data_IF_098304939094
#
_entry.id   IF_098304939094
#
_cell.length_a   1.000
_cell.length_b   1.000
_cell.length_c   1.000
_cell.angle_alpha   90.00
_cell.angle_beta   90.00
_cell.angle_gamma   90.00
#
_symmetry.space_group_name_H-M   'P 1'
#
loop_
_entity.id
_entity.type
_entity.pdbx_description
1 polymer ?
#
# COMPACT_ATOMS: atom_id res chain seq x y z
N UNK A 1 30.62 -9.50 -8.55
CA UNK A 1 29.85 -7.92 -9.68
C UNK A 1 31.06 -7.32 -10.62
N UNK A 2 30.69 -6.74 -11.87
CA UNK A 2 31.78 -6.19 -12.30
C UNK A 2 32.50 -5.14 -11.72
N UNK A 3 33.62 -4.90 -12.08
CA UNK A 3 34.38 -3.16 -11.43
C UNK A 3 33.85 -1.90 -12.13
N UNK A 4 33.38 -2.46 -13.54
CA UNK A 4 33.23 -1.30 -14.24
C UNK A 4 31.41 -0.82 -13.98
N UNK A 5 31.06 -1.82 -13.37
CA UNK A 5 29.14 -1.52 -13.02
C UNK A 5 29.38 -0.96 -11.75
N UNK A 6 30.27 -1.15 -10.96
CA UNK A 6 29.99 -0.40 -10.21
C UNK A 6 30.57 1.17 -9.72
N UNK A 7 31.75 0.95 -10.53
CA UNK A 7 31.95 2.41 -10.85
C UNK A 7 30.72 3.10 -11.50
N UNK A 8 30.43 2.65 -12.58
CA UNK A 8 29.38 3.34 -13.52
C UNK A 8 27.69 4.11 -12.33
N UNK A 9 27.80 2.87 -10.95
CA UNK A 9 26.09 2.86 -10.47
C UNK A 9 26.70 3.83 -9.28
N UNK A 10 27.90 4.05 -9.34
CA UNK A 10 28.04 5.35 -8.40
C UNK A 10 28.29 6.82 -8.95
N UNK A 11 29.06 6.78 -10.18
CA UNK A 11 28.80 8.06 -11.00
C UNK A 11 26.89 8.58 -11.19
N UNK A 12 26.12 7.84 -11.91
CA UNK A 12 24.84 8.06 -11.82
C UNK A 12 24.21 8.22 -10.44
N UNK A 13 24.24 7.19 -9.30
CA UNK A 13 24.11 8.37 -8.08
C UNK A 13 24.25 9.50 -7.63
N UNK A 14 25.87 9.78 -7.84
CA UNK A 14 26.56 10.99 -7.71
C UNK A 14 25.75 12.07 -8.55
N UNK A 15 25.58 11.78 -9.92
CA UNK A 15 24.80 12.88 -10.75
C UNK A 15 23.31 13.34 -10.72
N UNK A 16 22.79 12.02 -9.66
CA UNK A 16 21.67 12.33 -9.63
C UNK A 16 21.09 12.77 -7.69
N UNK A 17 22.26 13.45 -6.95
CA UNK A 17 22.57 13.54 -5.98
C UNK A 17 21.66 12.80 -4.95
N UNK A 18 21.98 11.50 -4.48
CA UNK A 18 21.83 10.28 -4.41
C UNK A 18 22.09 10.77 -2.91
N UNK A 19 21.51 10.76 -1.71
CA UNK A 19 21.89 11.26 -0.66
C UNK A 19 20.53 10.82 0.49
N UNK A 20 21.15 10.57 1.77
CA UNK A 20 20.32 9.99 2.84
C UNK A 20 19.29 11.01 2.96
N UNK A 21 18.08 10.27 3.12
CA UNK A 21 16.37 11.46 3.60
C UNK A 21 16.46 11.85 4.71
N UNK A 22 16.58 12.90 5.28
CA UNK A 22 16.45 13.80 6.55
C UNK A 22 14.74 13.29 7.07
N UNK A 23 14.89 12.65 7.93
CA UNK A 23 13.67 12.37 8.44
C UNK A 23 13.10 12.87 9.74
N UNK A 24 12.01 13.26 10.33
CA UNK A 24 11.43 13.79 11.33
C UNK A 24 11.63 13.17 12.42
N UNK A 25 12.35 13.82 13.45
CA UNK A 25 12.31 13.00 14.72
C UNK A 25 10.99 12.54 15.27
N UNK A 26 10.89 11.33 15.83
CA UNK A 26 9.26 10.94 16.93
C UNK A 26 8.82 11.91 17.50
N UNK A 27 7.19 12.22 17.07
CA UNK A 27 6.80 13.10 18.05
C UNK A 27 6.16 12.18 19.30
N UNK A 28 6.51 12.90 20.36
CA UNK A 28 6.10 11.81 21.44
C UNK A 28 5.40 12.20 22.59
N UNK A 29 4.30 12.30 22.95
CA UNK A 29 3.12 12.86 24.19
C UNK A 29 2.49 14.05 24.01
N UNK A 30 1.02 13.90 24.07
CA UNK A 30 0.24 14.79 24.95
C UNK A 30 -0.94 16.01 24.22
N UNK A 31 -1.54 15.57 23.08
CA UNK A 31 -2.64 16.29 22.26
C UNK A 31 -3.29 15.55 21.54
N UNK A 32 -3.11 14.39 21.28
CA UNK A 32 -3.54 13.37 20.11
C UNK A 32 -4.13 12.33 20.50
N UNK A 33 -5.29 11.99 20.05
CA UNK A 33 -5.47 10.35 20.08
C UNK A 33 -4.47 9.23 19.35
N UNK A 34 -3.52 8.67 19.77
CA UNK A 34 -2.76 7.59 19.22
C UNK A 34 -3.30 6.33 19.29
N UNK A 35 -3.29 5.43 18.26
CA UNK A 35 -3.19 4.57 18.18
C UNK A 35 -1.77 3.44 18.15
N UNK A 36 -1.31 2.68 19.25
CA UNK A 36 -0.47 1.63 18.97
C UNK A 36 -0.84 0.54 18.36
N UNK A 37 -0.95 0.42 17.05
CA UNK A 37 -1.34 -0.85 16.13
C UNK A 37 -0.80 -2.20 16.73
N UNK A 38 -0.91 -3.58 17.54
CA UNK A 38 -0.28 -4.72 17.63
C UNK A 38 0.78 -4.82 16.58
N UNK A 39 1.61 -5.34 17.16
CA UNK A 39 2.72 -6.03 16.78
C UNK A 39 3.09 -7.30 16.52
N UNK A 40 3.10 -7.79 14.98
CA UNK A 40 3.33 -9.26 15.00
C UNK A 40 4.98 -9.33 14.29
N UNK A 41 5.64 -10.16 15.69
CA UNK A 41 6.78 -10.18 15.40
C UNK A 41 7.04 -11.98 14.82
N UNK A 42 7.66 -11.64 13.19
CA UNK A 42 7.88 -12.79 12.11
C UNK A 42 9.27 -13.35 12.84
N UNK A 43 10.26 -13.02 13.82
CA UNK A 43 11.07 -13.39 14.18
C UNK A 43 10.63 -14.21 14.82
N UNK A 44 9.81 -14.50 15.63
CA UNK A 44 8.87 -15.79 16.21
C UNK A 44 8.41 -16.53 15.58
N UNK A 45 8.08 -16.63 14.39
CA UNK A 45 8.02 -17.55 13.25
C UNK A 45 8.66 -18.41 12.80
N UNK A 46 8.60 -19.68 13.04
CA UNK A 46 9.44 -20.84 13.04
C UNK A 46 8.85 -21.33 11.90
N UNK A 47 9.32 -22.13 11.38
CA UNK A 47 8.35 -22.60 10.17
C UNK A 47 8.49 -24.69 10.35
N UNK A 48 7.80 -25.61 9.74
CA UNK A 48 7.44 -26.85 10.39
C UNK A 48 6.50 -27.20 11.12
N UNK A 49 6.25 -28.05 11.50
CA UNK A 49 4.83 -28.92 12.13
C UNK A 49 5.15 -28.97 13.82
N UNK A 50 6.25 -29.14 14.01
CA UNK A 50 6.88 -28.76 15.54
C UNK A 50 6.43 -27.39 15.85
N UNK A 51 6.68 -26.03 14.90
CA UNK A 51 6.31 -25.28 15.28
C UNK A 51 5.11 -24.24 15.31
N UNK A 52 4.12 -25.23 15.22
CA UNK A 52 2.78 -24.93 15.03
C UNK A 52 2.18 -23.81 16.58
N UNK A 53 2.76 -24.39 17.66
CA UNK A 53 1.85 -23.50 18.75
C UNK A 53 3.00 -21.69 18.48
N UNK A 54 4.09 -21.95 18.31
CA UNK A 54 4.35 -20.72 17.92
C UNK A 54 3.56 -19.59 17.22
N UNK A 55 3.30 -20.46 15.68
CA UNK A 55 2.39 -19.74 14.69
C UNK A 55 1.36 -19.47 15.31
N UNK A 56 0.46 -20.01 15.99
CA UNK A 56 -0.92 -19.71 16.29
C UNK A 56 -0.96 -18.96 17.02
N UNK A 57 0.21 -18.42 18.54
CA UNK A 57 0.14 -17.69 19.19
C UNK A 57 -0.03 -16.18 18.18
N UNK A 58 1.34 -16.45 16.84
CA UNK A 58 1.12 -14.81 16.15
C UNK A 58 -0.10 -14.86 15.37
N UNK A 59 -0.57 -16.05 15.04
CA UNK A 59 -2.13 -16.06 14.06
C UNK A 59 -3.31 -15.36 15.41
N UNK A 60 -3.17 -15.30 16.83
CA UNK A 60 -4.11 -14.91 18.00
C UNK A 60 -4.07 -13.46 17.52
N UNK A 61 -3.00 -12.40 17.68
CA UNK A 61 -2.64 -11.61 17.68
C UNK A 61 -3.27 -10.90 16.38
N UNK A 62 -2.85 -11.54 15.32
CA UNK A 62 -2.96 -11.06 13.91
C UNK A 62 -4.54 -10.87 13.76
N UNK A 63 -5.15 -12.23 14.04
CA UNK A 63 -6.51 -12.31 14.17
C UNK A 63 -7.54 -11.16 14.82
N UNK A 64 -7.03 -10.64 16.27
CA UNK A 64 -7.66 -9.46 16.79
C UNK A 64 -7.29 -8.47 16.18
N UNK A 65 -5.94 -7.95 16.00
CA UNK A 65 -6.00 -6.63 14.98
C UNK A 65 -6.59 -6.75 13.52
N UNK A 66 -7.01 -7.94 12.93
CA UNK A 66 -7.66 -7.82 11.70
C UNK A 66 -8.94 -7.50 11.72
N UNK A 67 -9.74 -7.62 12.94
CA UNK A 67 -11.01 -8.04 13.52
C UNK A 67 -11.42 -6.23 14.01
N UNK A 68 -10.23 -5.92 14.72
CA UNK A 68 -10.39 -4.28 15.33
C UNK A 68 -10.69 -3.72 14.10
N UNK A 69 -8.84 -3.88 14.30
CA UNK A 69 -8.59 -2.12 13.39
C UNK A 69 -7.89 -2.68 11.88
N UNK A 70 -8.60 -4.20 11.40
CA UNK A 70 -8.11 -4.17 9.93
C UNK A 70 -6.39 -3.33 9.87
N UNK A 71 -5.34 -3.27 10.88
CA UNK A 71 -4.18 -2.95 10.67
C UNK A 71 -3.50 -3.51 12.15
N UNK A 72 -1.81 -3.70 11.14
CA UNK A 72 -0.89 -4.51 12.60
C UNK A 72 0.21 -3.99 12.25
N UNK A 73 1.33 -3.81 12.78
CA UNK A 73 2.58 -3.94 12.18
C UNK A 73 3.18 -5.40 12.08
N UNK A 74 4.06 -5.29 11.51
CA UNK A 74 4.71 -6.11 11.22
C UNK A 74 6.50 -5.65 12.06
N UNK A 75 7.60 -6.37 12.57
CA UNK A 75 8.14 -6.39 13.15
C UNK A 75 9.40 -7.86 13.13
N UNK A 76 10.66 -7.69 13.25
CA UNK A 76 11.33 -9.12 12.80
C UNK A 76 11.42 -9.50 11.53
N UNK A 77 10.89 -9.10 10.56
CA UNK A 77 10.62 -9.13 9.08
C UNK A 77 11.79 -9.70 7.96
N UNK A 78 13.22 -9.44 8.60
CA UNK A 78 14.87 -9.42 8.59
C UNK A 78 14.93 -8.84 7.27
N UNK A 79 14.01 -7.38 7.34
CA UNK A 79 14.85 -6.11 6.70
C UNK A 79 15.57 -5.70 7.49
N UNK A 80 16.47 -5.29 6.83
CA UNK A 80 17.70 -4.34 7.83
C UNK A 80 17.31 -3.02 7.21
N UNK A 81 17.54 -2.13 8.31
CA UNK A 81 17.03 -0.69 8.08
C UNK A 81 18.13 0.09 6.71
N UNK A 82 18.84 -0.50 7.05
CA UNK A 82 19.93 0.42 5.81
C UNK A 82 18.87 0.50 4.38
N UNK A 83 18.18 -1.07 4.20
CA UNK A 83 17.18 -0.98 3.47
C UNK A 83 16.04 -0.16 3.01
N UNK A 84 16.23 0.39 4.16
CA UNK A 84 14.79 1.16 3.94
C UNK A 84 14.90 2.73 3.98
N UNK A 85 16.21 2.88 4.53
CA UNK A 85 17.23 4.17 4.24
C UNK A 85 17.50 4.36 2.82
N UNK A 86 17.93 3.05 2.19
CA UNK A 86 18.42 2.89 0.86
C UNK A 86 17.22 3.54 0.23
N UNK A 87 16.44 2.77 0.26
CA UNK A 87 14.83 3.03 -0.73
C UNK A 87 14.13 4.62 -0.53
N UNK A 88 14.31 5.20 0.46
CA UNK A 88 13.97 6.46 0.78
C UNK A 88 14.68 7.43 0.07
N UNK A 89 16.40 7.19 0.50
CA UNK A 89 17.25 8.22 -0.82
C UNK A 89 16.71 7.65 -2.04
N UNK A 90 16.29 6.75 -2.44
CA UNK A 90 16.26 6.39 -4.48
C UNK A 90 14.87 7.59 -4.23
N UNK A 91 13.84 6.97 -3.50
CA UNK A 91 12.41 7.79 -3.64
C UNK A 91 12.51 8.97 -3.60
N UNK A 92 13.34 9.96 -2.76
CA UNK A 92 13.67 11.21 -3.01
C UNK A 92 14.55 12.00 -4.09
N UNK A 93 15.46 10.98 -4.87
CA UNK A 93 15.97 11.27 -5.46
C UNK A 93 15.47 11.15 -7.43
N UNK A 94 14.45 10.25 -6.90
CA UNK A 94 13.46 10.19 -8.01
C UNK A 94 12.52 11.10 -8.01
N UNK A 95 12.13 11.64 -7.40
CA UNK A 95 11.24 13.24 -7.22
C UNK A 95 12.18 14.57 -7.58
N UNK A 96 12.95 14.28 -7.02
CA UNK A 96 14.10 14.74 -7.89
C UNK A 96 14.61 15.44 -8.93
N UNK A 97 14.49 14.24 -9.62
CA UNK A 97 14.83 14.77 -11.01
C UNK A 97 14.25 15.44 -12.00
N UNK A 98 14.82 16.10 -13.08
CA UNK A 98 14.32 17.32 -14.16
C UNK A 98 12.74 17.06 -14.49
N UNK A 99 12.30 18.24 -14.11
CA UNK A 99 10.82 18.04 -15.05
C UNK A 99 10.40 17.10 -16.50
N UNK A 100 11.79 17.50 -17.38
CA UNK A 100 12.13 17.00 -18.56
C UNK A 100 12.25 15.23 -18.44
N UNK A 101 12.57 15.11 -17.45
CA UNK A 101 12.75 13.59 -17.35
C UNK A 101 11.49 12.80 -16.81
N UNK A 102 11.07 13.93 -15.68
CA UNK A 102 9.88 12.89 -15.46
C UNK A 102 8.81 12.70 -16.34
N UNK A 103 8.60 13.84 -17.07
CA UNK A 103 7.32 13.94 -17.87
C UNK A 103 7.57 12.77 -19.31
N UNK A 104 8.19 12.26 -19.64
CA UNK A 104 8.70 11.39 -20.43
C UNK A 104 8.20 9.90 -19.65
N UNK A 105 7.93 10.01 -18.02
CA UNK A 105 7.72 8.69 -17.66
C UNK A 105 6.45 9.20 -16.72
N UNK A 106 5.68 9.55 -17.29
CA UNK A 106 4.10 9.87 -16.62
C UNK A 106 4.12 8.35 -16.79
N UNK A 107 2.92 8.09 -15.45
CA UNK A 107 2.25 6.82 -15.49
C UNK A 107 1.20 6.78 -16.88
N UNK A 108 0.64 5.38 -16.79
CA UNK A 108 -0.18 5.30 -18.19
C UNK A 108 0.46 5.62 -19.30
N UNK A 109 1.77 6.13 -19.56
CA UNK A 109 2.48 6.29 -20.95
C UNK A 109 3.07 5.37 -21.49
N UNK A 110 3.16 4.27 -20.36
CA UNK A 110 3.75 3.06 -20.99
C UNK A 110 3.09 1.74 -21.27
N UNK A 111 3.27 0.94 -22.45
CA UNK A 111 2.10 -0.08 -22.47
C UNK A 111 3.03 -1.22 -22.85
N UNK A 112 3.25 -2.66 -22.18
CA UNK A 112 2.68 -3.86 -22.43
C UNK A 112 1.70 -4.54 -23.14
N UNK A 113 1.86 -5.42 -23.54
CA UNK A 113 0.54 -6.08 -24.74
C UNK A 113 -0.79 -6.41 -23.48
N UNK A 114 0.27 -7.24 -22.83
CA UNK A 114 -1.08 -8.03 -21.39
C UNK A 114 -1.88 -6.48 -20.88
N UNK A 115 -1.40 -5.61 -20.92
CA UNK A 115 -2.03 -4.52 -19.97
C UNK A 115 -2.58 -3.65 -21.20
N UNK A 116 -2.62 -4.08 -22.43
CA UNK A 116 -3.55 -3.22 -23.35
C UNK A 116 -5.01 -2.32 -23.17
N UNK A 117 -5.39 -3.71 -22.61
CA UNK A 117 -7.10 -3.36 -22.15
C UNK A 117 -6.77 -2.66 -20.87
N UNK A 118 -6.12 -2.53 -20.22
CA UNK A 118 -5.95 -1.64 -18.44
C UNK A 118 -6.39 -0.27 -18.78
N UNK A 119 -7.06 0.33 -17.87
CA UNK A 119 -7.67 1.57 -17.71
C UNK A 119 -6.66 1.98 -16.70
N UNK A 120 -5.51 1.77 -16.32
CA UNK A 120 -4.29 1.86 -15.22
C UNK A 120 -4.37 3.51 -14.75
N UNK A 121 -4.21 4.16 -15.50
CA UNK A 121 -4.27 5.85 -15.19
C UNK A 121 -3.06 6.34 -14.65
N UNK A 122 -2.60 7.73 -14.22
CA UNK A 122 -1.59 7.92 -13.46
C UNK A 122 -1.60 7.09 -11.80
N UNK A 123 -3.03 7.03 -11.30
CA UNK A 123 -2.58 6.44 -9.85
C UNK A 123 -1.63 5.11 -9.78
N UNK A 124 -1.77 4.29 -11.38
CA UNK A 124 -1.89 2.65 -10.53
C UNK A 124 -0.49 2.45 -12.25
N UNK A 125 -0.47 2.93 -13.15
CA UNK A 125 0.18 2.36 -13.96
C UNK A 125 1.42 2.91 -13.55
N UNK A 126 2.54 2.53 -14.17
CA UNK A 126 4.18 2.57 -14.44
C UNK A 126 4.31 3.78 -14.25
N UNK A 127 5.43 4.13 -13.57
CA UNK A 127 6.06 5.94 -13.49
C UNK A 127 5.59 6.62 -13.24
N UNK A 128 5.24 7.75 -13.04
CA UNK A 128 4.80 9.30 -12.67
C UNK A 128 3.50 9.70 -12.42
N UNK A 129 3.37 9.66 -11.22
CA UNK A 129 2.11 10.92 -10.81
C UNK A 129 2.41 11.89 -10.43
N UNK A 130 2.27 13.24 -10.84
CA UNK A 130 2.68 14.55 -10.63
C UNK A 130 2.25 15.55 -9.89
N UNK A 131 2.78 16.37 -8.97
CA UNK A 131 1.92 17.15 -7.81
C UNK A 131 0.94 17.98 -8.33
N UNK A 132 -0.06 18.17 -7.68
CA UNK A 132 -1.24 18.64 -8.16
C UNK A 132 -2.10 18.29 -9.24
N UNK A 133 -2.04 16.73 -9.40
CA UNK A 133 -2.91 16.19 -10.50
C UNK A 133 -4.08 16.18 -9.99
N UNK A 134 -4.41 15.77 -8.65
CA UNK A 134 -5.59 15.94 -8.17
C UNK A 134 -6.28 17.35 -7.50
N UNK A 135 -7.29 17.47 -7.62
CA UNK A 135 -8.05 19.04 -7.44
C UNK A 135 -9.07 18.63 -6.36
N UNK A 136 -8.72 19.03 -4.88
CA UNK A 136 -9.82 18.85 -4.22
C UNK A 136 -10.96 19.94 -4.55
N UNK A 137 -12.29 19.60 -4.00
CA UNK A 137 -13.37 20.18 -3.93
C UNK A 137 -13.34 21.92 -4.14
N UNK A 138 -12.76 22.34 -3.43
CA UNK A 138 -12.37 23.79 -2.49
C UNK A 138 -10.83 24.44 -3.90
N UNK A 139 -10.52 23.88 -5.32
CA UNK A 139 -10.01 23.93 -6.44
C UNK A 139 -8.11 23.85 -6.01
N UNK A 140 -8.21 23.21 -4.35
CA UNK A 140 -6.94 23.08 -4.04
C UNK A 140 -6.67 22.30 -4.80
N UNK A 141 -4.76 22.15 -5.26
CA UNK A 141 -4.43 20.96 -5.93
C UNK A 141 -3.51 20.48 -5.17
N UNK A 142 -2.96 18.95 -5.18
CA UNK A 142 -2.61 17.79 -4.26
C UNK A 142 -1.16 18.35 -4.14
N UNK A 143 -0.81 18.19 -2.96
CA UNK A 143 0.89 18.33 -2.54
C UNK A 143 1.42 16.87 -2.66
N UNK A 144 1.35 16.00 -3.71
CA UNK A 144 1.52 14.38 -3.24
C UNK A 144 2.17 14.12 -4.98
N UNK A 145 3.33 13.50 -4.78
CA UNK A 145 4.00 13.09 -5.98
C UNK A 145 4.08 11.48 -5.77
N UNK A 146 3.68 10.28 -6.56
CA UNK A 146 4.40 9.06 -6.80
C UNK A 146 5.03 8.84 -7.89
N UNK A 147 6.14 7.44 -7.84
CA UNK A 147 6.35 7.04 -8.54
C UNK A 147 6.08 5.37 -8.31
N UNK A 148 5.71 4.92 -9.34
CA UNK A 148 5.06 3.20 -8.91
C UNK A 148 6.02 2.74 -10.13
N UNK A 149 6.18 1.43 -9.96
CA UNK A 149 6.84 0.36 -10.26
C UNK A 149 5.94 -0.79 -10.37
N UNK A 150 5.72 -1.55 -11.48
CA UNK A 150 4.80 -2.76 -11.46
C UNK A 150 5.57 -4.01 -12.10
N UNK A 151 4.95 -4.93 -12.20
CA UNK A 151 5.39 -6.54 -12.64
C UNK A 151 6.95 -6.78 -12.10
N UNK A 152 7.30 -6.05 -10.88
CA UNK A 152 9.13 -6.77 -10.12
C UNK A 152 8.64 -8.37 -9.82
N UNK A 153 7.69 -8.81 -9.82
CA UNK A 153 7.99 -10.32 -9.87
C UNK A 153 8.20 -11.33 -11.20
N UNK A 154 7.65 -10.82 -12.12
CA UNK A 154 8.34 -10.94 -13.47
C UNK A 154 9.30 -10.51 -14.15
N UNK A 155 10.61 -11.28 -14.20
CA UNK A 155 12.00 -10.64 -13.73
C UNK A 155 12.44 -9.98 -15.28
N UNK A 156 11.53 -10.68 -16.44
CA UNK A 156 11.81 -10.43 -17.75
C UNK A 156 11.31 -8.98 -18.16
N UNK A 157 10.00 -8.63 -17.65
CA UNK A 157 9.03 -7.63 -17.51
C UNK A 157 9.73 -6.85 -17.08
N UNK A 158 10.26 -6.62 -16.05
CA UNK A 158 10.62 -5.77 -15.03
C UNK A 158 11.44 -5.23 -15.78
N UNK A 159 13.08 -5.68 -15.86
CA UNK A 159 14.24 -5.24 -16.23
C UNK A 159 13.83 -4.90 -18.15
N UNK A 160 14.23 -5.82 -18.71
CA UNK A 160 13.88 -5.77 -19.97
C UNK A 160 12.28 -5.27 -20.79
N UNK A 161 11.17 -5.20 -20.65
CA UNK A 161 10.42 -4.77 -21.29
C UNK A 161 9.51 -3.39 -20.83
N UNK A 162 9.93 -2.79 -19.67
CA UNK A 162 9.81 -1.85 -19.27
C UNK A 162 10.64 -0.74 -19.15
N UNK A 163 10.09 0.65 -19.28
CA UNK A 163 11.13 1.80 -19.68
C UNK A 163 11.08 2.31 -18.44
N UNK A 164 12.26 2.73 -17.41
CA UNK A 164 12.52 3.46 -16.55
C UNK A 164 13.29 4.59 -16.96
N UNK A 165 13.39 6.01 -16.03
CA UNK A 165 14.63 6.97 -16.27
C UNK A 165 15.66 6.50 -15.77
N UNK A 166 16.79 7.14 -16.44
CA UNK A 166 18.35 6.62 -16.19
C UNK A 166 18.62 6.26 -14.78
N UNK A 167 18.13 7.26 -13.46
CA UNK A 167 18.51 6.75 -12.70
C UNK A 167 17.64 5.89 -11.48
N UNK A 168 16.35 5.67 -12.36
CA UNK A 168 15.65 4.42 -11.65
C UNK A 168 16.38 2.74 -12.33
N UNK A 169 16.44 3.31 -13.42
CA UNK A 169 17.33 1.54 -14.22
C UNK A 169 18.55 1.66 -13.11
N UNK A 170 19.33 2.45 -13.08
CA UNK A 170 20.54 2.26 -12.58
C UNK A 170 19.72 1.49 -10.75
N UNK A 171 19.23 1.69 -10.41
CA UNK A 171 18.89 1.30 -8.56
C UNK A 171 17.48 0.20 -8.74
N UNK A 172 17.37 -0.18 -10.13
CA UNK A 172 15.90 -1.20 -10.51
C UNK A 172 16.71 -2.21 -9.28
N UNK A 173 17.65 -3.46 -8.87
CA UNK A 173 18.17 -4.31 -8.50
C UNK A 173 17.80 -4.00 -6.92
N UNK A 174 18.00 -3.19 -6.47
CA UNK A 174 17.94 -2.73 -4.98
C UNK A 174 16.19 -2.23 -4.74
N UNK A 175 15.37 -2.06 -5.86
CA UNK A 175 13.81 -2.19 -5.77
C UNK A 175 13.51 -3.42 -6.24
N UNK A 176 13.91 -4.04 -7.33
CA UNK A 176 13.36 -5.37 -7.35
C UNK A 176 13.51 -6.64 -6.08
N UNK A 177 14.65 -6.72 -5.49
CA UNK A 177 14.73 -7.59 -4.19
C UNK A 177 13.87 -7.47 -2.85
N UNK A 178 13.93 -5.23 -2.64
CA UNK A 178 12.91 -5.40 -1.97
C UNK A 178 11.59 -5.41 -2.07
N UNK A 179 10.70 -5.65 -2.87
CA UNK A 179 9.67 -5.79 -3.29
C UNK A 179 9.05 -6.94 -3.46
N UNK A 180 10.33 -7.93 -4.14
CA UNK A 180 10.33 -9.57 -4.15
C UNK A 180 10.48 -10.07 -3.11
N UNK A 181 11.67 -9.58 -2.07
CA UNK A 181 11.43 -10.19 -0.88
C UNK A 181 9.98 -9.65 0.30
N UNK A 182 9.90 -8.83 0.14
CA UNK A 182 8.38 -8.72 0.67
C UNK A 182 7.29 -9.86 0.27
N UNK A 183 7.35 -10.20 -1.18
CA UNK A 183 6.38 -10.81 -1.80
C UNK A 183 6.70 -12.48 -1.42
N UNK A 184 7.48 -12.94 -1.83
CA UNK A 184 8.36 -14.49 -1.61
C UNK A 184 8.36 -14.38 0.02
N UNK A 185 8.71 -14.00 0.95
CA UNK A 185 9.12 -13.92 2.33
C UNK A 185 8.17 -13.60 3.56
N UNK A 186 7.75 -12.05 3.56
CA UNK A 186 7.31 -11.52 4.46
C UNK A 186 5.97 -11.91 4.19
N UNK A 187 5.20 -11.50 2.88
CA UNK A 187 3.57 -11.60 2.94
C UNK A 187 3.37 -13.23 2.88
N UNK A 188 4.04 -14.22 2.50
CA UNK A 188 3.75 -15.93 2.35
C UNK A 188 3.90 -16.19 3.80
N UNK A 189 4.64 -15.30 4.65
CA UNK A 189 4.24 -16.21 6.35
C UNK A 189 3.05 -15.58 6.63
N UNK A 190 2.53 -14.09 6.49
CA UNK A 190 1.80 -13.41 7.30
C UNK A 190 0.03 -14.61 6.33
N UNK A 191 0.40 -14.79 4.94
CA UNK A 191 -0.89 -15.45 4.67
C UNK A 191 -0.67 -16.91 5.62
N UNK A 192 0.49 -17.31 5.77
CA UNK A 192 0.20 -19.11 6.15
C UNK A 192 -0.28 -18.57 8.03
N UNK A 193 -0.18 -17.28 8.66
CA UNK A 193 -0.83 -16.96 9.82
C UNK A 193 -2.35 -16.81 9.51
N UNK A 194 -2.51 -16.46 8.30
CA UNK A 194 -3.74 -15.42 7.85
C UNK A 194 -4.74 -17.36 7.45
N UNK A 195 -4.00 -18.25 7.21
CA UNK A 195 -4.55 -19.48 6.65
C UNK A 195 -4.80 -20.22 8.68
N UNK A 196 -3.84 -20.25 9.40
CA UNK A 196 -4.30 -20.52 10.62
C UNK A 196 -5.56 -19.85 11.12
N UNK A 197 -5.68 -18.69 10.90
CA UNK A 197 -6.89 -17.83 11.10
C UNK A 197 -8.03 -18.09 10.99
N UNK A 198 -7.90 -18.73 9.53
CA UNK A 198 -9.36 -19.31 8.99
C UNK A 198 -9.37 -20.41 8.76
N UNK A 199 -9.04 -21.35 9.97
CA UNK A 199 -8.93 -22.79 10.19
C UNK A 199 -8.74 -23.55 8.42
N UNK A 200 -7.37 -22.89 8.16
CA UNK A 200 -7.31 -23.47 6.36
C UNK A 200 -5.69 -23.90 7.18
N UNK A 201 -5.99 -25.20 5.76
CA UNK A 201 -4.30 -25.66 5.69
C UNK A 201 -2.83 -24.91 5.40
N UNK A 202 -2.01 -24.80 6.22
CA UNK A 202 -0.85 -23.38 5.81
C UNK A 202 -0.35 -23.50 4.20
N UNK A 203 -0.47 -22.40 3.53
CA UNK A 203 -0.22 -22.23 2.56
C UNK A 203 -1.15 -22.40 1.47
N UNK A 204 -2.58 -22.44 1.74
CA UNK A 204 -3.98 -22.10 1.09
C UNK A 204 -3.87 -20.80 -0.01
N UNK A 205 -4.01 -20.25 1.24
CA UNK A 205 -3.92 -18.45 0.45
C UNK A 205 -3.00 -18.51 -0.63
N UNK A 206 -1.57 -18.92 -0.29
CA UNK A 206 -0.46 -18.43 -1.26
C UNK A 206 -0.86 -19.50 -2.66
N UNK A 207 -1.52 -20.38 -2.44
CA UNK A 207 -1.45 -21.51 -3.89
C UNK A 207 -2.39 -21.24 -4.34
N UNK A 208 -3.56 -20.49 -4.05
CA UNK A 208 -4.85 -20.18 -5.03
C UNK A 208 -4.77 -18.79 -5.34
N UNK A 209 -4.00 -17.98 -4.64
CA UNK A 209 -4.45 -16.54 -4.95
C UNK A 209 -3.02 -15.93 -5.19
N UNK A 210 -1.90 -16.13 -4.24
CA UNK A 210 -0.77 -15.25 -4.86
C UNK A 210 0.76 -15.72 -5.22
N UNK A 211 0.13 -16.84 -5.55
CA UNK A 211 1.47 -17.98 -6.38
C UNK A 211 2.19 -16.88 -7.58
N UNK A 212 3.00 -16.95 -7.82
CA UNK A 212 3.53 -16.57 -9.11
C UNK A 212 4.14 -17.10 -9.89
N UNK A 213 3.56 -17.32 -11.44
CA UNK A 213 3.96 -17.98 -12.54
C UNK A 213 4.42 -17.02 -13.48
N UNK A 214 6.10 -17.71 -13.65
CA UNK A 214 6.83 -16.43 -14.39
C UNK A 214 6.26 -16.09 -16.06
N UNK A 215 6.12 -14.55 -16.11
CA UNK A 215 5.38 -13.96 -17.39
C UNK A 215 4.23 -13.84 -17.27
N UNK A 216 2.89 -14.73 -16.61
CA UNK A 216 1.78 -14.84 -16.61
C UNK A 216 1.00 -13.89 -15.69
N UNK A 217 0.93 -13.01 -15.98
CA UNK A 217 0.64 -11.57 -15.27
C UNK A 217 -0.71 -11.68 -14.60
N UNK A 218 -1.91 -12.12 -15.05
CA UNK A 218 -3.15 -12.99 -14.58
C UNK A 218 -3.37 -13.58 -13.94
N UNK A 219 -2.47 -15.12 -13.50
CA UNK A 219 -2.98 -15.97 -13.00
C UNK A 219 -1.74 -16.32 -11.66
N UNK A 220 -0.94 -14.44 -11.49
CA UNK A 220 -0.17 -14.82 -10.80
C UNK A 220 -0.34 -13.69 -10.07
N UNK A 221 -0.31 -13.80 -8.36
CA UNK A 221 0.11 -13.03 -7.53
C UNK A 221 0.34 -11.66 -7.71
N UNK A 222 0.39 -10.35 -7.21
CA UNK A 222 0.96 -9.44 -7.57
C UNK A 222 0.53 -8.35 -7.17
N UNK A 223 0.64 -7.35 -7.58
CA UNK A 223 0.47 -5.37 -7.05
C UNK A 223 1.19 -4.84 -8.07
N UNK A 224 1.87 -3.41 -7.18
CA UNK A 224 2.47 -2.37 -7.47
C UNK A 224 3.14 -1.76 -6.44
N UNK A 225 4.52 -1.61 -6.20
CA UNK A 225 5.31 -0.81 -5.39
C UNK A 225 5.22 0.67 -6.03
N UNK A 226 4.45 1.60 -4.64
CA UNK A 226 5.10 3.18 -5.19
C UNK A 226 6.30 3.52 -4.10
N UNK A 227 6.82 4.56 -4.59
CA UNK A 227 7.46 5.95 -3.81
C UNK A 227 6.52 6.82 -3.83
N UNK A 228 6.36 7.11 -2.77
CA UNK A 228 5.06 8.72 -2.49
C UNK A 228 5.90 9.80 -1.65
N UNK A 229 5.72 10.88 -1.85
CA UNK A 229 6.20 12.19 -1.25
C UNK A 229 5.76 13.19 -1.30
N UNK A 230 5.01 13.57 -0.06
CA UNK A 230 4.65 14.19 0.59
C UNK A 230 5.14 15.74 0.95
N UNK A 231 4.97 16.85 0.17
CA UNK A 231 6.12 18.10 0.12
C UNK A 231 5.43 19.14 1.50
N UNK A 232 6.55 19.77 1.98
CA UNK A 232 6.26 20.91 3.28
C UNK A 232 5.12 21.42 2.30
N UNK A 233 3.98 22.18 3.12
CA UNK A 233 2.88 22.91 3.00
C UNK A 233 2.99 24.09 4.24
N UNK A 234 2.19 25.40 3.32
CA UNK A 234 1.92 26.28 4.14
C UNK A 234 0.84 25.97 5.13
N UNK A 235 0.62 27.27 5.56
CA UNK A 235 -0.65 28.03 6.54
C UNK A 235 -2.51 27.88 5.23
N UNK A 236 -1.69 28.68 4.36
CA UNK A 236 -2.98 28.67 3.52
C UNK A 236 -3.70 27.07 3.01
N UNK A 237 -3.02 26.08 2.36
CA UNK A 237 -2.69 24.70 2.56
C UNK A 237 -3.21 24.06 3.27
N UNK A 238 -3.03 24.09 4.25
CA UNK A 238 -3.61 23.53 5.74
C UNK A 238 -4.86 23.92 6.00
N UNK A 239 -5.14 25.52 6.42
CA UNK A 239 -6.72 25.91 5.66
C UNK A 239 -7.72 25.66 4.64
N UNK A 240 -6.90 25.50 3.74
CA UNK A 240 -8.07 25.03 2.13
C UNK A 240 -8.30 23.65 2.38
N UNK A 241 -7.34 22.76 3.25
CA UNK A 241 -7.44 21.25 2.92
C UNK A 241 -7.88 20.72 4.38
N UNK A 242 -8.04 21.58 5.01
CA UNK A 242 -8.41 21.03 6.52
C UNK A 242 -7.34 20.25 7.13
N UNK A 243 -6.14 20.65 6.73
CA UNK A 243 -4.82 19.56 7.43
C UNK A 243 -4.62 18.50 6.39
N UNK A 244 -5.30 18.03 5.18
CA UNK A 244 -5.66 16.83 4.64
C UNK A 244 -4.26 16.97 3.76
N UNK A 245 -3.37 15.58 3.61
CA UNK A 245 -2.73 15.31 2.57
C UNK A 245 -3.42 14.77 1.66
N UNK A 246 -4.19 13.68 2.16
CA UNK A 246 -4.58 12.69 1.23
C UNK A 246 -5.82 12.21 2.17
N UNK A 247 -7.17 12.30 1.62
CA UNK A 247 -8.54 12.30 2.50
C UNK A 247 -8.84 10.32 2.71
N UNK A 248 -9.51 10.13 3.34
CA UNK A 248 -10.17 8.93 3.59
C UNK A 248 -10.86 7.72 2.24
N UNK A 249 -9.99 6.87 2.59
CA UNK A 249 -9.77 6.01 1.71
C UNK A 249 -9.87 4.59 2.23
N UNK A 250 -10.47 3.10 1.50
CA UNK A 250 -9.98 1.93 1.68
C UNK A 250 -8.93 1.09 0.70
N UNK A 251 -8.05 0.94 1.13
CA UNK A 251 -7.29 0.00 -0.85
C UNK A 251 -8.04 -0.82 -1.01
N UNK A 252 -7.67 -1.18 -2.46
CA UNK A 252 -8.68 -2.13 -3.25
C UNK A 252 -7.91 -3.47 -2.94
N UNK A 253 -6.74 -3.62 -2.78
CA UNK A 253 -5.91 -4.28 -2.80
C UNK A 253 -6.31 -5.52 -1.82
N UNK A 254 -5.36 -6.81 -1.58
CA UNK A 254 -5.54 -7.61 -0.83
C UNK A 254 -5.01 -7.54 0.60
N UNK A 255 -3.65 -6.74 0.68
CA UNK A 255 -2.83 -6.51 1.79
C UNK A 255 -2.20 -5.39 1.49
N UNK A 256 -1.43 -4.69 2.01
CA UNK A 256 -1.14 -3.04 1.92
C UNK A 256 0.74 -3.12 2.78
N UNK A 257 1.49 -3.17 2.49
CA UNK A 257 2.69 -2.86 3.87
C UNK A 257 3.33 -1.81 3.15
N UNK A 258 3.45 -0.63 3.98
CA UNK A 258 3.76 0.65 4.02
C UNK A 258 4.83 0.83 5.06
N UNK A 259 6.37 1.24 4.83
CA UNK A 259 7.58 1.43 5.56
C UNK A 259 6.83 2.46 6.79
N UNK A 260 7.60 2.23 7.81
CA UNK A 260 6.67 2.82 8.67
C UNK A 260 7.88 4.27 9.05
N UNK A 261 7.28 5.71 8.74
CA UNK A 261 7.89 6.44 9.31
C UNK A 261 7.54 7.46 10.54
N UNK A 262 8.60 7.93 10.97
CA UNK A 262 8.95 8.93 12.45
C UNK A 262 7.97 10.59 12.15
N UNK A 263 7.08 10.68 10.90
CA UNK A 263 6.37 11.69 11.29
C UNK A 263 4.75 11.26 11.19
N UNK A 264 3.98 12.06 12.33
CA UNK A 264 3.07 11.76 12.76
C UNK A 264 2.05 12.33 11.77
N UNK A 265 1.60 11.29 10.77
CA UNK A 265 0.67 12.02 9.93
C UNK A 265 -0.45 10.90 9.44
N UNK A 266 -0.05 9.63 9.64
CA UNK A 266 -1.75 8.68 8.83
C UNK A 266 -2.29 8.55 10.24
N UNK A 267 -3.52 8.70 9.69
CA UNK A 267 -4.65 8.69 11.14
C UNK A 267 -5.34 7.38 9.84
N UNK A 268 -6.13 6.15 11.26
CA UNK A 268 -7.00 5.38 11.01
C UNK A 268 -8.25 5.68 11.31
N UNK A 269 -9.29 5.27 11.08
CA UNK A 269 -10.69 5.87 11.33
C UNK A 269 -11.20 4.55 12.14
N UNK A 270 -11.25 4.32 13.29
CA UNK A 270 -11.87 3.32 14.07
C UNK A 270 -13.07 3.12 14.10
N UNK A 271 -13.49 1.70 13.66
CA UNK A 271 -15.43 1.37 13.36
C UNK A 271 -15.96 1.43 14.50
N UNK A 272 -15.81 1.46 15.94
CA UNK A 272 -16.81 1.02 16.39
C UNK A 272 -17.21 3.11 17.15
N UNK A 273 -16.14 3.97 17.33
CA UNK A 273 -16.40 5.17 17.67
C UNK A 273 -16.19 6.30 16.48
N UNK A 274 -15.80 5.46 14.65
CA UNK A 274 -15.87 6.46 13.69
C UNK A 274 -14.73 7.50 14.01
N UNK A 275 -14.25 7.78 15.01
CA UNK A 275 -12.82 9.05 15.51
C UNK A 275 -11.30 8.53 14.79
N UNK A 276 -10.77 9.52 14.18
CA UNK A 276 -9.56 9.37 13.76
C UNK A 276 -8.75 9.17 14.83
N UNK A 277 -7.80 8.31 14.60
CA UNK A 277 -6.42 7.95 15.62
C UNK A 277 -5.53 7.96 15.18
N UNK A 278 -4.10 8.32 15.33
CA UNK A 278 -2.80 8.69 14.72
C UNK A 278 -2.06 7.14 14.84
N UNK A 279 -1.52 6.70 13.81
CA UNK A 279 -0.62 5.55 13.63
C UNK A 279 0.71 5.99 14.39
N UNK A 280 0.84 5.00 15.30
CA UNK A 280 2.58 5.47 16.37
C UNK A 280 3.27 4.61 15.41
N UNK A 281 4.54 5.53 15.41
CA UNK A 281 6.06 5.15 14.79
C UNK A 281 6.60 3.91 15.71
N UNK A 282 6.70 3.06 14.57
CA UNK A 282 7.60 2.05 15.50
C UNK A 282 9.38 2.03 14.48
N UNK A 283 10.38 1.53 14.72
CA UNK A 283 11.32 2.06 14.01
C UNK A 283 11.48 0.40 13.40
N UNK A 284 12.03 0.48 12.35
CA UNK A 284 12.83 -0.48 11.45
C UNK A 284 11.40 -1.97 11.23
N UNK A 285 9.94 -1.42 10.84
CA UNK A 285 8.84 -1.79 10.96
C UNK A 285 7.88 -1.36 9.77
N UNK A 286 7.39 -2.29 9.87
CA UNK A 286 5.76 -2.36 8.47
C UNK A 286 4.69 -2.01 9.00
N UNK A 287 3.82 -1.10 8.82
CA UNK A 287 2.58 -0.98 8.95
C UNK A 287 2.04 -1.86 7.70
N UNK A 288 1.00 -2.48 8.14
CA UNK A 288 0.02 -3.64 7.27
C UNK A 288 -1.52 -3.18 7.49
N UNK A 289 -2.23 -2.96 6.54
CA UNK A 289 -3.80 -3.30 6.43
C UNK A 289 -4.01 -4.21 5.14
N UNK A 290 -5.61 -4.77 5.62
CA UNK A 290 -6.65 -5.20 5.07
C UNK A 290 -6.98 -4.47 3.71
N UNK A 291 -7.03 -4.89 2.35
CA UNK A 291 -7.86 -4.45 1.46
C UNK A 291 -9.36 -4.48 1.47
N UNK A 292 -9.84 -4.18 0.14
CA UNK A 292 -11.26 -4.42 0.08
C UNK A 292 -11.46 -5.84 -0.17
N UNK A 293 -10.35 -6.49 -0.90
CA UNK A 293 -10.30 -7.76 -1.79
C UNK A 293 -10.18 -8.64 -0.92
N UNK A 294 -9.30 -8.64 0.53
CA UNK A 294 -9.63 -9.48 1.39
C UNK A 294 -10.43 -9.54 2.62
N UNK A 295 -11.10 -8.13 2.52
CA UNK A 295 -12.22 -7.97 3.42
C UNK A 295 -13.95 -9.00 2.68
N UNK A 296 -13.60 -8.79 1.32
CA UNK A 296 -14.79 -9.57 0.01
C UNK A 296 -14.17 -10.98 0.62
N UNK A 297 -12.65 -11.43 0.25
CA UNK A 297 -12.81 -13.10 0.22
C UNK A 297 -12.98 -13.53 2.02
N UNK A 298 -13.40 -12.41 2.75
CA UNK A 298 -13.68 -13.07 4.45
C UNK A 298 -14.74 -12.66 4.58
N UNK A 299 -16.02 -12.22 3.60
CA UNK A 299 -16.93 -12.50 3.85
C UNK A 299 -17.80 -10.83 4.97
N UNK A 300 -16.22 -10.00 5.14
CA UNK A 300 -16.55 -9.42 6.24
C UNK A 300 -16.09 -9.04 7.64
N UNK A 301 -15.43 -10.85 7.64
CA UNK A 301 -14.66 -11.06 8.95
C UNK A 301 -13.69 -10.01 8.97
N UNK A 302 -12.70 -9.95 8.15
CA UNK A 302 -11.22 -8.82 8.09
C UNK A 302 -11.56 -7.29 8.08
N UNK A 303 -11.41 -6.45 8.11
CA UNK A 303 -11.81 -5.50 8.36
C UNK A 303 -10.85 -4.30 6.95
N UNK A 304 -11.16 -3.84 6.03
CA UNK A 304 -10.69 -3.02 4.87
C UNK A 304 -11.33 -1.49 6.05
N UNK A 305 -9.84 -0.91 6.83
CA UNK A 305 -10.62 0.14 6.99
C UNK A 305 -10.05 1.55 6.68
N UNK A 306 -10.88 2.25 6.75
CA UNK A 306 -10.77 3.52 6.51
C UNK A 306 -9.50 4.88 6.59
N UNK A 307 -8.41 4.78 6.23
CA UNK A 307 -7.53 5.74 6.69
C UNK A 307 -7.43 6.56 5.84
N UNK A 308 -6.05 7.82 6.42
CA UNK A 308 -6.41 9.05 5.79
C UNK A 308 -4.57 9.62 5.94
N UNK A 309 -4.34 10.25 5.15
CA UNK A 309 -3.42 11.31 5.67
C UNK A 309 -3.31 12.80 5.61
N UNK A 310 -3.16 13.26 6.83
CA UNK A 310 -2.91 14.67 7.40
C UNK A 310 -1.85 15.44 6.74
N UNK A 311 -1.62 16.65 7.27
CA UNK A 311 -0.22 17.14 7.23
C UNK A 311 0.06 17.26 8.57
N UNK A 312 1.90 17.23 8.66
CA UNK A 312 2.71 17.07 10.01
C UNK A 312 2.15 17.94 10.77
N UNK A 313 2.22 18.24 12.51
CA UNK A 313 2.11 18.74 13.49
C UNK A 313 3.40 18.86 14.14
N UNK A 314 3.24 20.32 14.96
CA UNK A 314 4.33 20.72 15.54
C UNK A 314 5.60 21.02 14.62
N UNK A 315 7.06 20.57 15.53
CA UNK A 315 8.32 20.56 15.14
C UNK A 315 7.95 20.28 13.85
N UNK A 316 7.11 18.90 13.71
CA UNK A 316 7.66 18.06 12.10
C UNK A 316 6.69 18.47 11.09
N UNK A 317 6.70 20.13 10.95
CA UNK A 317 5.71 20.22 9.97
C UNK A 317 6.48 21.05 8.85
N UNK A 318 7.56 21.17 9.05
CA UNK A 318 8.43 21.29 8.14
C UNK A 318 9.68 19.93 7.61
N UNK A 319 8.92 19.05 7.74
CA UNK A 319 9.51 18.07 7.37
C UNK A 319 8.15 17.26 6.35
N UNK A 320 9.36 16.80 4.47
CA UNK A 320 8.72 15.97 3.89
C UNK A 320 8.39 14.53 4.42
N UNK A 321 7.18 14.28 4.02
CA UNK A 321 6.87 12.87 3.83
C UNK A 321 7.19 11.57 3.15
N UNK A 322 8.21 10.50 2.98
CA UNK A 322 8.73 10.37 2.33
C UNK A 322 8.40 8.50 2.56
N UNK A 323 7.53 7.76 1.73
CA UNK A 323 6.88 6.52 1.90
C UNK A 323 7.37 5.65 0.85
N UNK A 324 7.33 4.34 1.18
CA UNK A 324 7.62 2.89 0.12
C UNK A 324 6.29 2.32 0.47
N UNK A 325 5.52 1.79 -0.28
CA UNK A 325 4.27 1.21 -0.45
C UNK A 325 4.08 -0.40 -1.25
N UNK A 326 4.14 -1.07 -0.68
CA UNK A 326 3.75 -2.64 -1.46
C UNK A 326 2.36 -2.87 -1.31
N UNK A 327 1.51 -2.15 -2.48
CA UNK A 327 0.19 -2.74 -2.88
C UNK A 327 0.20 -4.27 -3.30
N UNK A 328 -0.59 -4.93 -2.33
CA UNK A 328 -0.50 -6.51 -3.18
C UNK A 328 -1.73 -7.23 -3.10
N UNK A 329 -1.52 -7.58 -4.32
CA UNK A 329 -3.11 -8.04 -5.13
C UNK A 329 -3.04 -9.95 -5.30
N UNK A 330 -3.83 -9.90 -4.96
CA UNK A 330 -4.30 -11.66 -5.31
C UNK A 330 -4.25 -11.64 -7.13
N UNK A 331 -4.15 -12.68 -7.49
CA UNK A 331 -4.53 -12.81 -8.83
C UNK A 331 -5.82 -12.23 -9.61
N UNK A 332 -5.40 -12.03 -10.86
CA UNK A 332 -6.49 -10.92 -11.15
C UNK A 332 -7.77 -11.99 -11.74
N UNK A 333 -7.69 -13.14 -12.05
CA UNK A 333 -8.56 -14.03 -12.68
C UNK A 333 -9.01 -14.84 -11.24
N UNK A 334 -8.90 -14.46 -10.00
CA UNK A 334 -9.46 -14.78 -8.53
C UNK A 334 -10.63 -14.22 -8.06
N UNK A 335 -12.09 -14.58 -8.16
CA UNK A 335 -13.02 -14.49 -7.58
C UNK A 335 -13.03 -14.06 -5.79
N UNK A 336 -13.51 -12.45 -5.44
CA UNK A 336 -13.31 -12.52 -4.45
C UNK A 336 -14.78 -12.74 -3.32
N UNK A 337 -14.40 -13.66 -3.01
CA UNK A 337 -16.05 -14.49 -2.71
C UNK A 337 -15.26 -15.57 -1.51
N UNK A 338 -16.32 -15.44 -0.35
CA UNK A 338 -16.19 -16.23 0.75
C UNK A 338 -15.35 -18.12 0.29
N UNK A 339 -17.09 -18.07 -0.82
CA UNK A 339 -16.68 -19.69 -1.14
C UNK A 339 -15.72 -20.30 -1.91
N UNK A 340 -14.22 -19.29 -2.55
CA UNK A 340 -13.32 -19.65 -2.86
C UNK A 340 -12.55 -19.98 -1.68
N UNK A 341 -12.40 -19.81 -0.57
CA UNK A 341 -11.50 -20.15 0.08
C UNK A 341 -11.98 -21.12 1.12
N UNK A 342 -13.68 -21.74 1.02
CA UNK A 342 -14.28 -23.05 1.88
C UNK A 342 -13.40 -22.87 3.47
N UNK A 343 -13.54 -21.71 3.96
CA UNK A 343 -13.13 -22.10 5.12
C UNK A 343 -14.00 -22.67 6.58
N UNK A 344 -13.62 -23.51 7.14
CA UNK A 344 -14.36 -24.14 8.11
C UNK A 344 -14.77 -22.84 9.07
N UNK A 345 -13.61 -21.74 9.51
CA UNK A 345 -14.08 -21.11 10.72
C UNK A 345 -15.16 -19.78 10.02
N UNK A 346 -14.84 -19.54 8.85
CA UNK A 346 -16.22 -18.40 7.77
C UNK A 346 -17.44 -19.40 7.57
N UNK A 347 -17.51 -20.43 7.49
CA UNK A 347 -18.52 -21.90 7.38
C UNK A 347 -19.28 -21.38 8.59
N UNK A 348 -18.82 -21.72 9.76
CA UNK A 348 -18.97 -21.83 11.03
C UNK A 348 -19.78 -20.97 11.55
N UNK A 349 -19.42 -19.60 10.82
CA UNK A 349 -19.88 -17.85 11.02
C UNK A 349 -21.08 -17.95 10.19
N UNK A 350 -20.96 -18.35 9.13
CA UNK A 350 -22.31 -18.67 8.79
C UNK A 350 -21.60 -17.06 7.69
N UNK A 351 -20.75 -16.94 7.20
CA UNK A 351 -20.44 -15.44 6.39
C UNK A 351 -20.35 -15.75 5.01
N UNK A 352 -20.77 -14.61 3.77
CA UNK A 352 -20.96 -14.71 2.43
C UNK A 352 -20.82 -13.55 2.22
N UNK A 353 -20.76 -13.40 0.58
CA UNK A 353 -20.32 -12.61 -0.45
C UNK A 353 -21.68 -11.44 0.03
N UNK A 354 -21.45 -10.09 -0.03
CA UNK A 354 -22.42 -8.91 -0.13
C UNK A 354 -22.59 -8.72 -1.29
N UNK A 355 -21.86 -9.05 -2.48
CA UNK A 355 -21.87 -8.73 -3.86
C UNK A 355 -23.42 -9.51 -4.15
N UNK A 356 -23.91 -8.89 -5.33
CA UNK A 356 -24.90 -9.56 -6.25
C UNK A 356 -24.53 -10.73 -7.18
N UNK A 357 -23.49 -10.55 -7.71
CA UNK A 357 -22.89 -11.60 -7.89
C UNK A 357 -21.25 -12.12 -8.14
N UNK A 358 -20.72 -13.27 -8.54
CA UNK A 358 -19.72 -13.71 -8.50
C UNK A 358 -18.50 -12.56 -9.33
N UNK A 359 -17.75 -11.87 -8.45
CA UNK A 359 -16.31 -10.75 -9.42
C UNK A 359 -15.35 -11.25 -8.99
N UNK A 360 -14.38 -10.98 -10.16
CA UNK A 360 -12.83 -11.20 -10.19
C UNK A 360 -12.43 -9.88 -9.53
N UNK A 361 -10.92 -10.15 -9.21
CA UNK A 361 -9.93 -9.19 -8.28
C UNK A 361 -10.00 -8.19 -9.65
N UNK A 362 -9.57 -8.69 -10.82
CA UNK A 362 -9.31 -7.92 -11.70
C UNK A 362 -10.40 -6.78 -12.44
N UNK A 363 -11.73 -7.45 -11.85
CA UNK A 363 -13.37 -6.20 -12.46
C UNK A 363 -12.96 -5.46 -11.23
N UNK A 364 -13.11 -5.79 -9.92
CA UNK A 364 -12.82 -5.41 -8.76
C UNK A 364 -11.89 -4.33 -8.68
N UNK A 365 -10.68 -4.52 -9.18
CA UNK A 365 -9.42 -3.79 -9.48
C UNK A 365 -10.07 -2.63 -9.88
N UNK A 366 -10.11 -3.05 -11.65
CA UNK A 366 -10.44 -1.92 -12.61
C UNK A 366 -11.58 -0.87 -12.27
N UNK A 367 -12.61 -1.71 -12.30
CA UNK A 367 -13.62 -0.65 -11.48
C UNK A 367 -13.10 0.42 -10.61
N UNK A 368 -12.35 0.18 -9.04
CA UNK A 368 -12.10 0.90 -8.06
C UNK A 368 -10.60 1.51 -9.01
N UNK A 369 -9.98 1.90 -9.80
CA UNK A 369 -9.04 2.16 -10.63
C UNK A 369 -9.50 3.67 -11.11
N UNK A 370 -10.47 3.34 -11.97
CA UNK A 370 -11.19 4.80 -12.61
C UNK A 370 -11.74 5.82 -11.34
N UNK A 371 -11.85 5.22 -10.67
CA UNK A 371 -12.47 6.67 -9.56
C UNK A 371 -11.33 7.14 -9.06
N UNK A 372 -10.41 6.29 -8.84
CA UNK A 372 -8.79 6.72 -8.28
C UNK A 372 -8.13 7.77 -9.01
N UNK A 373 -8.49 7.40 -10.98
CA UNK A 373 -8.31 8.32 -11.64
C UNK A 373 -8.22 9.58 -11.94
N UNK A 374 -9.76 9.95 -11.73
CA UNK A 374 -10.21 10.90 -12.03
C UNK A 374 -9.31 12.45 -11.03
N UNK A 375 -9.28 13.36 -11.99
CA UNK A 375 -8.67 14.51 -11.30
C UNK A 375 -9.18 15.69 -10.41
N UNK A 376 -10.41 15.59 -11.07
CA UNK A 376 -11.63 16.24 -10.06
C UNK A 376 -12.91 15.54 -9.78
N UNK A 377 -13.08 15.26 -8.66
CA UNK A 377 -14.44 14.36 -7.98
C UNK A 377 -15.14 15.30 -6.90
N UNK A 378 -15.89 16.24 -7.53
CA UNK A 378 -17.16 16.73 -6.75
C UNK A 378 -18.00 16.26 -5.86
N UNK A 379 -18.33 14.67 -6.05
CA UNK A 379 -18.84 13.81 -5.99
C UNK A 379 -18.97 14.12 -4.50
N UNK A 380 -19.89 14.41 -3.54
CA UNK A 380 -20.46 14.58 -1.85
C UNK A 380 -20.99 12.86 -1.36
N UNK A 381 -21.45 12.18 -2.34
CA UNK A 381 -21.87 11.04 -2.14
C UNK A 381 -20.83 9.56 -1.80
N UNK A 382 -21.00 8.74 -1.17
CA UNK A 382 -20.44 7.67 -1.47
C UNK A 382 -20.73 6.97 -2.39
N UNK A 383 -19.35 5.99 -3.14
CA UNK A 383 -19.76 5.12 -5.04
C UNK A 383 -20.38 4.17 -4.45
N UNK A 384 -21.01 4.03 -5.19
CA UNK A 384 -21.32 2.20 -5.92
C UNK A 384 -20.57 1.84 -6.77
N UNK A 385 -19.60 1.14 -6.19
CA UNK A 385 -18.57 0.01 -6.75
C UNK A 385 -19.59 -1.62 -6.91
N UNK A 386 -19.67 -1.56 -8.04
CA UNK A 386 -20.62 -2.98 -8.38
C UNK A 386 -21.33 -4.04 -7.57
N UNK A 387 -22.62 -2.52 -7.29
CA UNK A 387 -23.69 -3.28 -5.95
C UNK A 387 -23.04 -2.74 -4.89
N UNK A 388 -22.20 -2.45 -3.99
CA UNK A 388 -21.39 -2.03 -2.96
C UNK A 388 -20.72 -0.26 -2.67
N UNK A 389 -21.53 0.34 -1.65
CA UNK A 389 -20.70 1.50 -0.95
C UNK A 389 -19.35 1.54 -0.98
N UNK A 390 -18.43 2.00 -1.83
CA UNK A 390 -16.96 2.15 -1.68
C UNK A 390 -16.53 3.46 -1.15
N UNK A 391 -15.76 3.28 -0.55
CA UNK A 391 -15.19 4.87 0.67
C UNK A 391 -13.63 5.47 -0.89
N UNK A 392 -13.53 6.32 -1.31
CA UNK A 392 -12.46 6.88 -2.28
C UNK A 392 -11.98 7.66 -1.49
N UNK A 393 -10.61 8.32 -2.02
CA UNK A 393 -10.24 9.53 -1.87
C UNK A 393 -10.38 10.50 -1.97
N UNK A 394 -12.01 10.63 -2.75
CA UNK A 394 -12.63 11.98 -2.85
C UNK A 394 -14.14 12.26 -2.21
N UNK A 395 -13.76 11.42 -1.88
CA UNK A 395 -15.64 11.81 -0.60
C UNK A 395 -14.82 12.84 0.15
N UNK A 396 -15.46 14.01 0.46
CA UNK A 396 -15.28 14.85 1.41
C UNK A 396 -15.68 13.96 2.58
N UNK A 397 -14.87 14.07 3.99
CA UNK A 397 -15.35 14.15 5.25
C UNK A 397 -16.94 14.44 5.59
N UNK A 398 -17.83 13.31 5.10
CA UNK A 398 -19.52 13.55 5.71
C UNK A 398 -19.11 13.99 7.32
N UNK A 399 -19.34 15.38 7.22
CA UNK A 399 -19.68 15.67 8.55
C UNK A 399 -21.42 15.26 8.95
N UNK A 400 -21.17 14.22 9.72
CA UNK A 400 -22.32 14.37 10.41
C UNK A 400 -22.48 14.96 11.66
N UNK A 401 -22.73 16.35 11.53
CA UNK A 401 -23.06 16.99 12.51
C UNK A 401 -24.32 17.48 11.69
N UNK A 402 -25.48 16.58 12.09
CA UNK A 402 -26.53 17.10 13.38
C UNK A 402 -27.00 16.17 14.04
N UNK A 403 -26.68 15.67 15.24
CA UNK A 403 -28.11 15.39 15.97
C UNK A 403 -29.29 16.69 15.99
N UNK A 404 -30.05 16.79 15.71
CA UNK A 404 -31.46 17.18 15.88
C UNK A 404 -32.82 16.51 16.29
#
# INVERSE_FOLDING_TARGET
MNKDWVRSKKEINAKYNLRTFIEASPDVKGKYEIIDLPAIDLSLYKEGPENLESRQKLAIILEESLMEHGFFKLVGHGIEKEVFDNLKAIGQSIFELPEEEKSNFIASSQFIEEERNRDLGVVRGVGFKPKGYWTYANETKDNVEFFNVRHFLHKDIFFNRLSYPEFVRNNLDDIFNYFRYLHFKVLKKVLNLIDIVLELPEGTLWKKFFKVVDNEIDNSGGGFGRFLLYHEVDKNYNKSTNNTWMRGHTDATALTFIVSQPILSLQIRDYKTQEWKFVSYTPNSLVVNIGDAFQQLTGGYFKSSVHRVVTSIGHQSHFKRNTIIYFCDPSRNTYIDPEELNSPKLNALGLKSDLKRRVTFGEWDDAKGRILNKKSNTQSKPLNILGRESIGSLIPDIIKSSRS
#
